data_IF_406501421028
#
_entry.id   IF_406501421028
#
_cell.length_a   1.000
_cell.length_b   1.000
_cell.length_c   1.000
_cell.angle_alpha   90.00
_cell.angle_beta   90.00
_cell.angle_gamma   90.00
#
_symmetry.space_group_name_H-M   'P 1'
#
loop_
_entity.id
_entity.type
_entity.pdbx_description
1 polymer ?
#
# COMPACT_ATOMS: atom_id res chain seq x y z
N UNK A 1 7.78 21.06 5.72
CA UNK A 1 7.49 19.69 6.21
C UNK A 1 7.21 18.54 5.27
N UNK A 2 5.56 18.79 4.55
CA UNK A 2 5.36 17.61 4.21
C UNK A 2 6.21 16.72 3.26
N UNK A 3 7.02 18.13 2.16
CA UNK A 3 7.75 17.13 1.18
C UNK A 3 9.11 16.61 1.52
N UNK A 4 9.73 17.42 2.83
CA UNK A 4 11.10 16.99 3.25
C UNK A 4 10.73 15.45 3.98
N UNK A 5 9.66 15.27 4.52
CA UNK A 5 9.00 13.99 5.29
C UNK A 5 8.72 12.88 4.30
N UNK A 6 8.45 13.16 3.43
CA UNK A 6 7.82 12.49 2.15
C UNK A 6 9.38 12.13 1.01
N UNK A 7 10.50 12.62 0.93
CA UNK A 7 11.54 12.30 0.36
C UNK A 7 12.73 11.67 1.87
N UNK A 8 12.70 11.75 3.02
CA UNK A 8 13.08 11.10 3.73
C UNK A 8 12.55 10.04 3.99
N UNK A 9 11.25 9.82 3.72
CA UNK A 9 10.73 8.43 4.13
C UNK A 9 11.44 7.60 2.94
N UNK A 10 11.04 7.78 1.52
CA UNK A 10 11.48 7.32 0.32
C UNK A 10 12.82 7.47 -0.09
N UNK A 11 13.60 8.25 1.11
CA UNK A 11 15.24 8.18 0.27
C UNK A 11 15.58 6.72 1.08
N UNK A 12 15.09 6.89 2.25
CA UNK A 12 15.64 5.83 3.75
C UNK A 12 15.64 4.47 2.59
N UNK A 13 14.39 3.85 2.63
CA UNK A 13 13.73 2.70 1.84
C UNK A 13 14.49 2.29 0.94
N UNK A 14 15.00 3.73 0.01
CA UNK A 14 15.45 2.92 -1.75
C UNK A 14 16.74 2.79 -1.88
N UNK A 15 17.01 3.42 -0.99
CA UNK A 15 18.96 3.24 -0.25
C UNK A 15 19.19 2.10 0.24
N UNK A 16 18.74 1.35 0.89
CA UNK A 16 18.45 0.33 1.54
C UNK A 16 18.27 -0.83 0.74
N UNK A 17 17.23 -0.83 -0.37
CA UNK A 17 16.84 -1.51 -1.10
C UNK A 17 18.27 -1.72 -2.20
N UNK A 18 18.87 -0.29 -2.42
CA UNK A 18 19.89 -0.06 -3.62
C UNK A 18 21.29 -0.66 -2.89
N UNK A 19 21.45 -0.97 -1.49
CA UNK A 19 22.35 -1.82 -1.15
C UNK A 19 22.34 -3.63 -1.14
N UNK A 20 21.11 -3.69 -0.90
CA UNK A 20 20.66 -5.19 -1.47
C UNK A 20 20.32 -5.30 -3.36
N UNK A 21 20.56 -4.44 -3.58
CA UNK A 21 20.88 -5.09 -5.12
C UNK A 21 21.97 -4.83 -5.69
N UNK A 22 22.89 -4.11 -5.01
CA UNK A 22 24.55 -4.12 -5.53
C UNK A 22 24.92 -5.33 -4.40
N UNK A 23 24.61 -6.16 -3.45
CA UNK A 23 25.37 -7.31 -2.88
C UNK A 23 24.50 -8.37 -3.65
N UNK A 24 23.28 -8.68 -4.37
CA UNK A 24 22.67 -9.29 -5.35
C UNK A 24 23.57 -9.60 -6.39
N UNK A 25 24.12 -8.42 -7.01
CA UNK A 25 25.08 -7.80 -8.23
C UNK A 25 26.00 -8.62 -8.07
N UNK A 26 26.73 -8.11 -6.68
CA UNK A 26 28.02 -8.70 -6.70
C UNK A 26 28.09 -10.40 -6.45
N UNK A 27 26.98 -11.02 -5.69
CA UNK A 27 27.22 -12.31 -5.87
C UNK A 27 26.69 -13.09 -6.99
N UNK A 28 25.79 -12.80 -7.81
CA UNK A 28 25.12 -13.58 -8.74
C UNK A 28 25.94 -13.25 -10.19
N UNK A 29 26.42 -12.09 -10.09
CA UNK A 29 27.35 -11.75 -11.22
C UNK A 29 26.49 -11.10 -12.34
N UNK A 30 25.11 -10.75 -12.60
CA UNK A 30 24.16 -10.53 -12.91
C UNK A 30 22.81 -9.91 -12.64
N UNK A 31 21.98 -8.72 -13.00
CA UNK A 31 21.08 -7.46 -13.09
C UNK A 31 19.93 -8.42 -13.73
N UNK A 32 20.24 -9.48 -14.29
CA UNK A 32 18.89 -9.61 -14.63
C UNK A 32 18.16 -10.26 -13.71
N UNK A 33 16.95 -9.72 -14.13
CA UNK A 33 15.33 -10.37 -12.58
C UNK A 33 15.22 -11.69 -13.08
N UNK A 34 14.97 -12.44 -14.23
CA UNK A 34 14.61 -13.42 -14.73
C UNK A 34 15.35 -14.44 -14.11
N UNK A 35 17.02 -14.36 -14.65
CA UNK A 35 17.91 -15.14 -13.55
C UNK A 35 18.03 -15.07 -12.12
N UNK A 36 17.85 -13.74 -11.77
CA UNK A 36 17.77 -13.53 -10.15
C UNK A 36 16.72 -14.26 -9.24
N UNK A 37 15.79 -14.47 -9.70
CA UNK A 37 14.00 -15.05 -9.36
C UNK A 37 14.51 -17.02 -9.13
N UNK A 38 15.42 -17.04 -9.78
CA UNK A 38 16.07 -18.54 -9.75
C UNK A 38 17.61 -18.65 -9.20
N UNK A 39 17.84 -17.76 -8.50
CA UNK A 39 18.75 -17.64 -7.61
C UNK A 39 18.81 -17.97 -6.28
N UNK A 40 19.25 -18.87 -5.79
CA UNK A 40 19.79 -19.46 -4.73
C UNK A 40 20.21 -18.61 -3.50
N UNK A 41 20.37 -17.29 -2.83
CA UNK A 41 20.53 -16.89 -2.07
C UNK A 41 20.15 -17.35 -0.61
N UNK A 42 21.35 -17.94 -0.25
CA UNK A 42 21.70 -18.66 0.79
C UNK A 42 20.70 -18.56 2.13
N UNK A 43 19.67 -18.76 2.35
CA UNK A 43 18.65 -19.26 3.61
C UNK A 43 18.77 -20.08 4.79
N UNK A 44 20.39 -20.57 4.82
CA UNK A 44 20.47 -20.95 6.08
C UNK A 44 20.54 -19.82 7.42
N UNK A 45 20.69 -20.33 8.27
CA UNK A 45 20.44 -19.51 9.78
C UNK A 45 22.03 -18.98 10.07
N UNK A 46 22.04 -17.98 10.46
CA UNK A 46 23.47 -17.45 10.79
C UNK A 46 23.49 -16.47 11.60
N UNK A 47 24.31 -16.50 12.84
CA UNK A 47 24.21 -15.79 13.96
C UNK A 47 25.13 -14.26 13.59
N UNK A 48 24.31 -12.99 13.60
CA UNK A 48 24.92 -11.67 13.38
C UNK A 48 25.06 -11.06 14.57
N UNK A 49 26.02 -10.27 15.32
CA UNK A 49 25.95 -9.69 16.11
C UNK A 49 25.22 -9.93 17.37
N UNK A 50 25.06 -11.33 17.76
CA UNK A 50 24.75 -11.85 18.92
C UNK A 50 23.28 -12.56 18.49
N UNK A 51 22.67 -11.90 17.71
CA UNK A 51 21.52 -11.67 17.07
C UNK A 51 21.39 -13.58 16.06
N UNK A 52 20.47 -14.59 16.07
CA UNK A 52 20.18 -15.64 15.59
C UNK A 52 19.27 -15.25 14.26
N UNK A 53 19.78 -15.15 13.24
CA UNK A 53 18.84 -14.69 11.59
C UNK A 53 18.33 -15.85 10.92
N UNK A 54 17.23 -16.07 11.40
CA UNK A 54 16.52 -17.34 10.70
C UNK A 54 15.71 -16.86 9.08
N UNK A 55 16.30 -18.00 8.51
CA UNK A 55 16.37 -17.74 6.61
C UNK A 55 17.79 -17.38 6.27
N UNK A 56 18.91 -17.21 6.58
CA UNK A 56 20.26 -16.22 6.07
C UNK A 56 20.10 -14.90 5.58
N UNK A 57 20.88 -14.55 4.58
CA UNK A 57 20.97 -13.58 3.72
C UNK A 57 20.25 -13.30 2.93
N UNK A 58 18.88 -14.00 2.78
CA UNK A 58 17.70 -14.05 2.02
C UNK A 58 16.59 -13.43 2.71
N UNK A 59 16.87 -13.10 4.26
CA UNK A 59 16.19 -12.47 5.19
C UNK A 59 16.56 -11.21 5.20
N UNK A 60 17.93 -10.90 5.14
CA UNK A 60 18.30 -9.08 4.89
C UNK A 60 17.96 -9.12 3.69
N UNK A 61 18.30 -9.41 2.86
CA UNK A 61 17.64 -8.99 1.01
C UNK A 61 16.55 -8.81 1.66
N UNK A 62 15.57 -9.35 2.30
CA UNK A 62 14.00 -9.34 2.11
C UNK A 62 13.70 -8.46 2.67
N UNK A 63 14.33 -8.29 4.23
CA UNK A 63 13.92 -6.65 5.01
C UNK A 63 14.35 -5.59 4.46
N UNK A 64 15.29 -5.32 3.29
CA UNK A 64 16.19 -4.44 2.98
C UNK A 64 14.98 -4.07 1.54
N UNK A 65 14.50 -4.90 0.80
CA UNK A 65 13.53 -4.87 -0.16
C UNK A 65 11.89 -4.15 0.46
N UNK A 66 11.41 -4.80 1.53
CA UNK A 66 10.86 -4.84 2.11
C UNK A 66 10.80 -3.52 3.18
N UNK A 67 11.92 -2.73 2.91
CA UNK A 67 11.48 -1.35 3.89
C UNK A 67 11.25 -0.24 2.57
N UNK A 68 11.88 -0.63 1.83
CA UNK A 68 11.55 0.32 0.05
C UNK A 68 9.80 0.21 0.09
N UNK A 69 9.77 -1.25 -0.02
CA UNK A 69 7.96 -1.34 -0.51
C UNK A 69 7.41 -0.90 0.43
N UNK A 70 7.71 -0.55 1.75
CA UNK A 70 6.34 -0.75 2.91
C UNK A 70 6.24 0.94 2.57
N UNK A 71 7.58 1.40 2.94
CA UNK A 71 7.11 3.01 2.47
C UNK A 71 6.35 3.22 1.51
N UNK A 72 6.67 2.85 0.12
CA UNK A 72 5.73 3.55 -0.83
C UNK A 72 4.20 2.68 -0.70
N UNK A 73 3.76 1.66 -0.15
CA UNK A 73 2.62 1.34 -0.43
C UNK A 73 2.06 1.24 1.00
N UNK A 74 1.98 2.66 1.56
CA UNK A 74 2.32 3.05 3.07
C UNK A 74 1.79 1.74 3.94
N UNK A 75 2.43 1.00 4.74
CA UNK A 75 2.13 -0.01 5.24
C UNK A 75 2.57 0.63 6.86
N UNK A 76 1.43 0.51 7.59
CA UNK A 76 1.92 0.48 9.25
C UNK A 76 3.44 0.18 9.83
N UNK A 77 3.86 1.06 10.33
CA UNK A 77 3.89 2.40 11.26
C UNK A 77 4.56 3.08 10.12
N UNK A 78 5.24 2.83 8.53
CA UNK A 78 5.43 3.59 7.99
C UNK A 78 4.48 4.67 6.81
N UNK A 79 3.63 4.66 7.10
CA UNK A 79 2.76 5.76 6.61
C UNK A 79 1.72 6.83 6.72
N UNK A 80 2.33 7.45 7.77
CA UNK A 80 2.54 8.67 8.28
C UNK A 80 2.75 9.65 7.15
N UNK A 81 3.36 10.02 6.25
CA UNK A 81 4.13 10.52 4.91
C UNK A 81 2.89 10.88 4.69
N UNK A 82 1.97 9.60 3.99
CA UNK A 82 1.10 9.67 2.81
C UNK A 82 -0.39 11.06 3.13
N UNK A 83 -0.77 11.05 4.27
CA UNK A 83 -1.97 12.20 4.33
C UNK A 83 -0.88 13.62 4.18
N UNK A 84 0.08 13.68 4.90
CA UNK A 84 0.71 15.21 4.82
C UNK A 84 0.97 15.42 3.30
N UNK A 85 1.65 14.35 2.65
CA UNK A 85 2.03 14.70 1.23
C UNK A 85 0.70 14.99 0.24
N UNK A 86 -0.11 14.52 0.43
CA UNK A 86 -1.69 14.76 -0.26
C UNK A 86 -2.26 15.64 0.21
N UNK A 87 -2.32 16.31 1.18
CA UNK A 87 -2.77 17.83 1.87
C UNK A 87 -1.99 18.87 0.86
N UNK A 88 -0.54 18.67 0.96
CA UNK A 88 0.02 20.11 0.70
C UNK A 88 0.46 19.93 -1.10
N UNK A 89 0.36 18.79 -1.71
CA UNK A 89 0.23 18.26 -3.24
C UNK A 89 -1.03 19.00 -3.40
N UNK A 90 -0.85 19.37 -4.87
CA UNK A 90 -1.64 19.85 -5.83
C UNK A 90 -2.87 18.71 -6.37
N UNK A 91 -3.97 18.31 -6.98
CA UNK A 91 -5.06 18.23 -7.41
C UNK A 91 -4.63 17.04 -8.00
N UNK A 92 -3.13 17.69 -8.93
CA UNK A 92 -2.84 16.52 -10.39
C UNK A 92 -2.10 15.57 -9.21
N UNK A 93 -1.10 16.07 -8.15
CA UNK A 93 -0.34 15.49 -7.93
C UNK A 93 -0.75 14.49 -6.66
N UNK A 94 -1.92 14.45 -6.17
CA UNK A 94 -2.45 13.54 -5.57
C UNK A 94 -2.90 12.48 -5.95
N UNK A 95 -3.24 12.66 -6.95
CA UNK A 95 -4.34 12.34 -8.38
C UNK A 95 -2.92 10.60 -8.48
N UNK A 96 -2.14 11.13 -9.55
CA UNK A 96 -0.57 10.11 -9.66
C UNK A 96 -0.48 9.77 -8.40
N UNK A 97 -0.18 9.97 -7.10
CA UNK A 97 0.61 9.76 -5.88
C UNK A 97 -0.45 8.55 -5.63
N UNK A 98 -1.56 8.61 -5.77
CA UNK A 98 -3.18 7.88 -4.90
C UNK A 98 -3.09 6.44 -5.99
N UNK A 99 -3.59 6.90 -7.36
CA UNK A 99 -3.64 5.50 -8.30
C UNK A 99 -2.46 4.96 -8.64
N UNK A 100 -0.99 5.68 -9.01
CA UNK A 100 -0.17 5.03 -9.44
C UNK A 100 1.30 4.22 -8.52
N UNK A 101 1.54 5.40 -7.75
CA UNK A 101 2.83 5.80 -6.79
C UNK A 101 2.32 4.72 -5.85
N UNK A 102 1.41 4.79 -5.21
CA UNK A 102 1.18 3.36 -3.89
C UNK A 102 0.96 2.03 -4.72
N UNK A 103 0.84 1.47 -5.91
CA UNK A 103 1.00 0.49 -6.46
C UNK A 103 2.22 -0.05 -7.04
N UNK A 104 2.92 0.40 -7.08
CA UNK A 104 4.52 0.83 -7.24
C UNK A 104 5.35 -0.15 -6.00
N UNK A 105 4.39 -0.03 -4.81
CA UNK A 105 4.88 -1.14 -3.86
C UNK A 105 4.40 -2.36 -3.84
N UNK A 106 3.31 -2.44 -3.91
CA UNK A 106 2.67 -3.67 -4.12
C UNK A 106 3.19 -4.89 -5.39
N UNK A 107 3.53 -3.86 -6.45
CA UNK A 107 4.03 -4.63 -7.62
C UNK A 107 5.62 -5.12 -7.12
N UNK A 108 5.69 -4.51 -6.45
CA UNK A 108 7.27 -4.96 -6.25
C UNK A 108 7.34 -6.11 -5.42
N UNK A 109 6.14 -6.03 -4.00
CA UNK A 109 5.99 -6.92 -3.19
C UNK A 109 5.97 -8.62 -4.49
N UNK A 110 4.70 -8.57 -5.42
CA UNK A 110 4.49 -9.17 -6.35
C UNK A 110 5.69 -9.83 -7.20
N UNK A 111 6.51 -8.82 -7.69
CA UNK A 111 7.52 -9.20 -8.50
C UNK A 111 8.90 -9.51 -8.26
N UNK A 112 9.19 -8.85 -7.45
CA UNK A 112 10.76 -9.20 -6.37
C UNK A 112 10.79 -9.70 -5.32
N UNK A 113 9.81 -9.22 -4.03
CA UNK A 113 10.14 -10.11 -2.83
C UNK A 113 9.64 -11.37 -2.68
N UNK A 114 8.28 -12.33 -3.35
CA UNK A 114 7.89 -13.27 -3.42
C UNK A 114 8.85 -14.15 -4.35
N UNK A 115 9.06 -13.76 -5.78
CA UNK A 115 9.93 -14.69 -6.48
C UNK A 115 11.08 -14.69 -6.30
N UNK A 116 11.93 -13.94 -5.73
CA UNK A 116 13.01 -14.04 -5.47
C UNK A 116 13.76 -14.70 -3.82
N UNK A 117 12.93 -13.83 -2.91
CA UNK A 117 13.10 -14.67 -1.44
C UNK A 117 12.04 -15.35 -1.15
N UNK A 118 11.88 -16.20 -1.41
CA UNK A 118 10.00 -16.86 -0.77
C UNK A 118 10.38 -17.66 0.34
N UNK A 119 11.73 -18.42 0.86
CA UNK A 119 11.64 -18.66 2.13
C UNK A 119 11.62 -17.58 3.53
N UNK A 120 12.36 -16.31 2.64
CA UNK A 120 12.10 -15.34 3.64
C UNK A 120 10.48 -14.75 3.46
N UNK A 121 10.03 -14.72 2.49
CA UNK A 121 8.91 -14.36 2.62
C UNK A 121 7.82 -15.19 3.25
N UNK A 122 7.90 -16.21 3.66
CA UNK A 122 6.86 -17.67 4.49
C UNK A 122 7.63 -17.30 5.85
N UNK A 123 9.18 -16.83 6.41
CA UNK A 123 9.40 -16.69 7.67
C UNK A 123 8.22 -15.53 7.97
N UNK A 124 8.24 -14.08 7.46
CA UNK A 124 7.78 -13.13 7.58
C UNK A 124 6.26 -12.73 7.90
N UNK A 125 5.72 -14.02 6.88
CA UNK A 125 4.01 -14.22 6.33
C UNK A 125 3.67 -12.89 8.12
N UNK A 126 3.66 -13.76 9.38
CA UNK A 126 2.62 -13.78 10.03
C UNK A 126 2.77 -12.48 10.89
N UNK A 127 4.02 -11.47 10.51
CA UNK A 127 4.38 -10.43 10.92
C UNK A 127 3.62 -9.31 10.01
N UNK A 128 3.30 -9.61 8.40
CA UNK A 128 2.84 -8.65 7.74
C UNK A 128 1.66 -9.01 8.02
N UNK A 129 1.04 -10.34 8.44
CA UNK A 129 -0.54 -9.76 8.58
C UNK A 129 -0.83 -8.88 9.98
N UNK A 130 0.15 -9.61 11.04
CA UNK A 130 -0.04 -8.35 12.12
C UNK A 130 -0.32 -7.58 11.56
N UNK A 131 0.89 -6.32 10.61
CA UNK A 131 0.58 -5.08 10.48
C UNK A 131 -0.68 -4.82 9.60
N UNK A 132 -0.45 -5.63 8.93
CA UNK A 132 -1.85 -5.55 7.46
C UNK A 132 -3.17 -5.18 8.41
N UNK A 133 -3.54 -6.13 9.50
CA UNK A 133 -4.77 -5.97 10.28
C UNK A 133 -4.50 -4.80 11.05
N UNK A 134 -3.67 -4.48 11.57
CA UNK A 134 -3.71 -2.93 12.53
C UNK A 134 -3.53 -2.01 11.66
N UNK A 135 -2.90 -2.05 9.94
CA UNK A 135 -3.16 -1.05 9.31
C UNK A 135 -4.66 -1.11 9.05
N UNK A 136 -5.13 -1.56 8.61
CA UNK A 136 -6.89 -1.56 8.29
C UNK A 136 -7.89 -1.31 9.14
N UNK A 137 -7.50 -1.87 10.32
CA UNK A 137 -8.22 -1.59 11.78
C UNK A 137 -8.15 0.51 12.17
N UNK A 138 -6.82 0.32 12.24
CA UNK A 138 -6.12 1.76 12.86
C UNK A 138 -6.36 2.75 12.15
N UNK A 139 -5.72 2.66 10.85
CA UNK A 139 -6.48 3.67 9.51
C UNK A 139 -7.53 3.60 9.53
N UNK A 140 -8.64 3.02 9.59
CA UNK A 140 -10.22 3.22 9.52
C UNK A 140 -10.43 4.29 10.21
N UNK A 141 -10.03 4.03 11.66
CA UNK A 141 -10.75 4.66 12.92
C UNK A 141 -10.10 5.81 12.48
N UNK A 142 -8.50 6.32 12.38
CA UNK A 142 -8.36 7.26 12.14
C UNK A 142 -9.00 8.20 10.80
N UNK A 143 -8.94 7.43 9.92
CA UNK A 143 -10.09 8.44 8.76
C UNK A 143 -11.67 8.94 9.20
N UNK A 144 -11.78 7.83 10.21
CA UNK A 144 -13.33 8.68 10.32
C UNK A 144 -13.26 9.66 11.09
N UNK A 145 -12.42 10.07 12.18
CA UNK A 145 -11.98 11.04 12.93
C UNK A 145 -11.44 12.65 12.29
N UNK A 146 -11.32 12.14 11.05
CA UNK A 146 -10.47 13.50 10.27
C UNK A 146 -11.35 14.49 9.71
N UNK A 147 -11.02 15.80 10.19
CA UNK A 147 -12.13 16.50 9.23
C UNK A 147 -11.36 17.48 7.89
N UNK A 148 -10.31 17.05 7.69
CA UNK A 148 -9.76 17.06 6.22
C UNK A 148 -10.00 16.44 5.24
N UNK A 149 -11.23 16.67 4.64
CA UNK A 149 -11.42 15.97 3.59
C UNK A 149 -10.13 14.75 2.70
N UNK A 150 -9.22 15.68 2.04
CA UNK A 150 -8.10 15.01 1.86
C UNK A 150 -7.13 13.92 2.56
N UNK A 151 -7.27 14.38 3.64
CA UNK A 151 -7.17 13.40 5.15
C UNK A 151 -7.52 12.71 5.10
N UNK A 152 -8.93 12.15 5.41
CA UNK A 152 -9.81 11.50 4.99
C UNK A 152 -9.75 9.96 4.06
N UNK A 153 -9.40 10.45 2.49
CA UNK A 153 -9.19 9.93 2.03
C UNK A 153 -7.96 9.34 1.78
N UNK A 154 -7.40 10.00 2.16
CA UNK A 154 -5.93 9.50 2.32
C UNK A 154 -5.16 8.25 3.37
N UNK A 155 -6.44 8.45 5.00
CA UNK A 155 -6.07 7.18 5.64
C UNK A 155 -6.89 6.19 4.89
N UNK A 156 -8.07 6.49 4.10
CA UNK A 156 -8.79 5.00 3.97
C UNK A 156 -7.75 4.79 2.84
N UNK A 157 -7.22 5.43 2.08
CA UNK A 157 -6.06 4.37 0.93
C UNK A 157 -5.02 3.88 2.02
N UNK A 158 -4.56 4.03 2.98
CA UNK A 158 -3.98 3.11 3.76
C UNK A 158 -4.45 1.78 4.22
N UNK A 159 -5.80 1.69 4.62
CA UNK A 159 -6.27 0.76 5.00
C UNK A 159 -6.75 -0.16 3.77
N UNK A 160 -7.19 0.42 2.51
CA UNK A 160 -6.96 -0.56 1.06
C UNK A 160 -5.63 -1.26 0.99
N UNK A 161 -5.00 -0.42 1.64
CA UNK A 161 -3.39 -1.02 0.96
C UNK A 161 -2.87 -1.70 2.27
N UNK A 162 -3.63 -1.82 3.16
CA UNK A 162 -3.66 -2.92 4.25
C UNK A 162 -4.13 -4.58 3.72
N UNK A 163 -5.31 -4.33 2.99
CA UNK A 163 -5.73 -5.38 2.46
C UNK A 163 -5.01 -5.80 1.21
N UNK A 164 -4.16 -5.49 0.57
CA UNK A 164 -3.24 -5.81 -0.84
C UNK A 164 -1.98 -6.64 -0.23
N UNK A 165 -1.66 -6.07 1.31
CA UNK A 165 -0.55 -6.75 1.67
C UNK A 165 -0.74 -7.92 2.41
N UNK A 166 -1.85 -7.88 2.81
CA UNK A 166 -2.97 -9.09 3.68
C UNK A 166 -2.88 -10.07 2.19
N UNK A 167 -3.35 -9.58 1.02
CA UNK A 167 -3.56 -11.06 0.06
C UNK A 167 -2.17 -11.35 -0.93
N UNK A 168 -1.62 -10.60 -0.60
CA UNK A 168 0.07 -10.93 -1.57
C UNK A 168 0.58 -11.88 -0.53
N UNK A 169 0.55 -11.28 0.93
CA UNK A 169 1.14 -12.39 1.74
C UNK A 169 0.85 -13.66 2.12
N UNK A 170 -0.59 -13.52 1.74
CA UNK A 170 -1.29 -15.21 1.76
C UNK A 170 -0.45 -16.25 1.06
N UNK A 171 -0.10 -15.77 0.28
CA UNK A 171 0.35 -16.39 -0.96
C UNK A 171 -0.44 -17.91 -1.41
N UNK A 172 -1.61 -17.20 -1.65
CA UNK A 172 -3.19 -18.57 -2.09
C UNK A 172 -3.32 -17.53 -3.94
N UNK A 173 -3.39 -18.07 -4.31
CA UNK A 173 -3.69 -17.69 -5.70
C UNK A 173 -5.03 -16.86 -5.25
N UNK A 174 -5.97 -16.93 -4.71
CA UNK A 174 -7.37 -16.44 -4.80
C UNK A 174 -7.28 -14.98 -3.81
N UNK A 175 -6.14 -14.82 -3.08
CA UNK A 175 -5.82 -13.87 -2.24
C UNK A 175 -4.96 -12.57 -3.16
N UNK A 176 -4.17 -13.77 -3.84
CA UNK A 176 -3.08 -12.50 -4.82
C UNK A 176 -4.06 -11.73 -5.84
N UNK A 177 -5.04 -12.93 -6.78
CA UNK A 177 -5.88 -12.11 -7.49
C UNK A 177 -6.50 -11.20 -7.06
N UNK A 178 -6.91 -11.17 -5.92
CA UNK A 178 -8.01 -10.04 -5.02
C UNK A 178 -7.12 -8.55 -4.76
N UNK A 179 -5.95 -9.16 -4.57
CA UNK A 179 -4.83 -7.96 -4.43
C UNK A 179 -4.27 -7.23 -5.40
N UNK A 180 -4.44 -7.97 -6.83
CA UNK A 180 -4.00 -7.41 -7.87
C UNK A 180 -5.17 -6.35 -7.93
N UNK A 181 -6.43 -7.22 -8.04
CA UNK A 181 -7.71 -6.31 -8.53
C UNK A 181 -7.90 -5.33 -7.25
N UNK A 182 -8.05 -5.12 -6.21
CA UNK A 182 -7.89 -4.14 -5.14
C UNK A 182 -7.11 -3.03 -5.92
N UNK A 183 -5.47 -3.03 -6.22
CA UNK A 183 -4.82 -1.92 -6.17
C UNK A 183 -5.32 -1.82 -7.98
N UNK A 184 -6.03 -2.07 -8.81
CA UNK A 184 -6.47 -1.41 -9.94
C UNK A 184 -7.68 -0.65 -9.50
N UNK A 185 -8.68 -1.06 -8.79
CA UNK A 185 -9.73 -0.91 -8.59
C UNK A 185 -9.45 0.04 -7.30
N UNK A 186 -8.79 0.25 -6.38
CA UNK A 186 -8.26 1.44 -5.81
C UNK A 186 -7.58 2.66 -6.56
N UNK A 187 -6.89 2.29 -7.55
CA UNK A 187 -6.35 3.53 -8.45
C UNK A 187 -6.98 3.67 -8.88
N UNK A 188 -8.29 3.49 -10.01
CA UNK A 188 -9.57 4.41 -10.36
C UNK A 188 -10.30 5.02 -9.20
N UNK A 189 -10.68 4.65 -8.18
CA UNK A 189 -11.58 4.94 -6.74
C UNK A 189 -10.97 6.51 -6.09
N UNK A 190 -9.63 6.27 -5.78
CA UNK A 190 -8.76 7.13 -5.34
C UNK A 190 -8.06 8.22 -6.04
N UNK A 191 -8.25 8.09 -7.65
CA UNK A 191 -7.87 8.85 -8.62
C UNK A 191 -9.50 9.92 -8.67
N UNK A 192 -10.48 9.56 -8.95
CA UNK A 192 -11.57 9.86 -9.38
C UNK A 192 -12.31 10.63 -7.74
N UNK A 193 -12.22 10.13 -6.82
CA UNK A 193 -12.55 10.93 -4.97
C UNK A 193 -11.44 12.14 -5.26
N UNK A 194 -10.18 12.12 -5.49
CA UNK A 194 -8.77 13.10 -5.53
C UNK A 194 -9.45 14.03 -6.68
N UNK A 195 -9.66 13.89 -7.93
CA UNK A 195 -10.36 14.72 -8.54
C UNK A 195 -11.71 15.37 -8.60
N UNK A 196 -12.64 14.78 -7.77
CA UNK A 196 -13.65 15.45 -6.82
C UNK A 196 -13.70 16.64 -6.32
N UNK A 197 -12.85 16.11 -5.31
CA UNK A 197 -12.33 17.04 -4.50
C UNK A 197 -11.94 18.55 -4.98
N UNK A 198 -10.63 17.58 -5.72
CA UNK A 198 -10.11 19.15 -6.38
C UNK A 198 -11.00 19.86 -7.18
N UNK A 199 -11.93 19.85 -7.34
CA UNK A 199 -13.35 19.94 -8.29
C UNK A 199 -13.94 21.33 -7.13
N UNK A 200 -14.02 20.77 -5.71
CA UNK A 200 -14.80 21.51 -4.94
C UNK A 200 -13.44 22.76 -4.24
N UNK A 201 -12.29 22.53 -4.22
CA UNK A 201 -11.18 23.03 -3.56
C UNK A 201 -10.86 24.12 -4.28
N UNK A 202 -11.10 23.85 -5.64
CA UNK A 202 -10.49 24.90 -6.36
C UNK A 202 -11.04 25.97 -6.60
N UNK A 203 -12.55 25.81 -5.94
CA UNK A 203 -13.38 26.93 -5.88
C UNK A 203 -13.68 27.24 -4.70
N UNK A 204 -13.66 27.12 -3.58
CA UNK A 204 -14.10 26.99 -2.01
C UNK A 204 -12.74 27.42 -1.19
N UNK A 205 -11.38 26.66 -1.37
CA UNK A 205 -10.45 26.97 -1.13
C UNK A 205 -10.48 26.48 0.47
N UNK A 206 -10.98 25.64 0.46
CA UNK A 206 -11.30 25.21 2.10
C UNK A 206 -11.09 23.40 1.59
N UNK A 207 -11.13 22.81 3.33
CA UNK A 207 -11.02 21.27 2.98
C UNK A 207 -11.55 20.66 4.11
N UNK A 208 -12.05 21.57 5.02
CA UNK A 208 -12.73 21.41 6.03
C UNK A 208 -14.45 20.44 5.60
N UNK A 209 -14.65 19.27 6.03
CA UNK A 209 -16.03 18.99 5.56
C UNK A 209 -17.14 19.42 6.54
N UNK A 210 -17.04 19.99 7.14
CA UNK A 210 -18.29 20.77 8.01
C UNK A 210 -18.38 22.18 6.89
N UNK A 211 -17.77 22.23 6.45
CA UNK A 211 -17.97 23.70 5.16
C UNK A 211 -18.73 22.99 4.46
N UNK A 212 -18.98 22.16 3.68
CA UNK A 212 -19.38 21.13 2.78
C UNK A 212 -21.00 21.10 2.92
N UNK A 213 -22.16 21.72 2.80
CA UNK A 213 -23.63 21.38 2.98
C UNK A 213 -24.15 21.71 1.73
N UNK A 214 -25.07 20.72 1.77
CA UNK A 214 -26.04 21.22 0.17
C UNK A 214 -25.78 21.21 -1.07
N UNK A 215 -24.89 20.22 -1.06
CA UNK A 215 -23.90 20.79 -2.59
C UNK A 215 -24.80 19.82 -3.69
N UNK A 216 -25.45 18.27 -3.24
CA UNK A 216 -26.51 17.98 -3.88
C UNK A 216 -27.72 18.95 -4.83
N UNK A 217 -28.07 19.69 -4.12
CA UNK A 217 -28.66 21.16 -4.42
C UNK A 217 -28.07 21.88 -6.08
N UNK A 218 -26.87 22.31 -5.59
CA UNK A 218 -26.05 23.18 -6.41
C UNK A 218 -25.87 22.55 -7.42
N UNK A 219 -24.80 21.18 -7.25
CA UNK A 219 -24.18 20.69 -8.50
C UNK A 219 -25.10 19.00 -8.58
N UNK A 220 -25.85 18.96 -8.61
CA UNK A 220 -26.66 17.28 -8.93
C UNK A 220 -25.66 16.15 -9.68
N UNK A 221 -25.24 16.39 -10.68
CA UNK A 221 -24.08 15.50 -10.95
C UNK A 221 -23.22 15.57 -10.35
N UNK A 222 -22.24 16.45 -9.80
CA UNK A 222 -20.89 16.31 -9.35
C UNK A 222 -21.54 15.06 -7.86
N UNK A 223 -22.54 15.64 -7.00
CA UNK A 223 -22.96 14.86 -6.26
C UNK A 223 -23.52 13.60 -6.39
N UNK A 224 -23.55 13.07 -7.77
CA UNK A 224 -24.02 11.47 -7.77
C UNK A 224 -22.94 10.88 -8.16
N UNK A 225 -21.36 11.72 -8.88
CA UNK A 225 -20.02 10.76 -9.25
C UNK A 225 -19.62 11.15 -7.86
N UNK A 226 -19.63 11.48 -6.92
CA UNK A 226 -19.10 11.69 -5.45
C UNK A 226 -19.68 10.19 -4.65
N UNK A 227 -21.00 10.75 -4.95
CA UNK A 227 -21.64 9.55 -3.73
C UNK A 227 -21.37 7.85 -4.81
N UNK A 228 -21.27 7.80 -5.88
CA UNK A 228 -20.51 6.53 -6.75
C UNK A 228 -19.78 5.80 -6.39
N UNK A 229 -18.50 6.89 -6.36
CA UNK A 229 -17.11 6.76 -5.93
C UNK A 229 -16.69 6.43 -4.30
N UNK A 230 -17.49 7.42 -3.95
CA UNK A 230 -17.58 6.88 -2.19
C UNK A 230 -18.19 5.71 -1.63
N UNK A 231 -19.19 5.00 -2.52
CA UNK A 231 -20.15 3.70 -2.20
C UNK A 231 -18.64 2.75 -2.78
N UNK A 232 -18.41 2.95 -3.95
CA UNK A 232 -17.26 2.03 -4.67
C UNK A 232 -15.92 2.15 -3.60
N UNK A 233 -15.73 3.47 -3.09
CA UNK A 233 -14.55 3.35 -1.88
C UNK A 233 -14.82 2.39 -0.51
N UNK A 234 -15.83 2.46 0.16
CA UNK A 234 -16.41 1.79 0.87
C UNK A 234 -16.76 0.38 0.71
N UNK A 235 -16.44 -0.55 -0.47
CA UNK A 235 -17.17 -1.35 -0.88
C UNK A 235 -18.38 -2.30 -0.65
N UNK A 236 -19.33 -1.22 -1.26
CA UNK A 236 -20.51 -1.71 -0.85
C UNK A 236 -21.10 -2.64 -2.15
N UNK A 237 -21.12 -3.78 -2.19
CA UNK A 237 -22.01 -4.91 -3.04
C UNK A 237 -22.06 -4.71 -4.33
N UNK A 238 -21.27 -5.16 -5.42
CA UNK A 238 -21.88 -4.65 -6.80
C UNK A 238 -20.93 -3.27 -7.62
N UNK A 239 -19.51 -3.09 -6.49
CA UNK A 239 -18.71 -2.03 -6.90
C UNK A 239 -17.30 -3.08 -6.82
N UNK A 240 -16.32 -2.58 -7.48
CA UNK A 240 -15.19 -3.36 -7.58
C UNK A 240 -14.09 -3.01 -6.34
N UNK A 241 -14.58 -2.22 -5.46
CA UNK A 241 -13.75 -2.48 -4.23
C UNK A 241 -14.16 -3.35 -3.15
N UNK A 242 -15.34 -4.12 -3.53
CA UNK A 242 -15.60 -4.87 -2.80
C UNK A 242 -14.97 -6.15 -3.16
N UNK A 243 -15.31 -6.61 -4.63
CA UNK A 243 -14.82 -7.64 -5.33
C UNK A 243 -13.29 -7.87 -4.66
N UNK A 244 -12.17 -6.86 -4.62
CA UNK A 244 -10.86 -7.06 -4.50
C UNK A 244 -10.78 -7.61 -2.57
N UNK A 245 -11.72 -6.65 -1.85
CA UNK A 245 -11.37 -6.95 -0.34
C UNK A 245 -12.24 -8.61 -0.25
N UNK A 246 -12.80 -8.34 -1.03
CA UNK A 246 -13.74 -9.54 -0.82
C UNK A 246 -13.03 -11.15 -0.51
N UNK A 247 -12.03 -11.04 -2.17
CA UNK A 247 -11.35 -12.04 -2.47
C UNK A 247 -9.93 -12.42 -1.72
N UNK A 248 -9.16 -11.48 -1.47
CA UNK A 248 -8.57 -11.29 -0.10
C UNK A 248 -8.82 -11.67 1.35
N UNK A 249 -9.88 -11.73 1.65
CA UNK A 249 -10.67 -11.91 2.74
C UNK A 249 -10.76 -13.55 2.64
N UNK A 250 -11.82 -13.85 1.56
CA UNK A 250 -11.32 -15.52 1.63
C UNK A 250 -10.57 -16.06 1.42
N UNK A 251 -9.32 -15.79 0.63
CA UNK A 251 -8.30 -16.78 0.14
C UNK A 251 -7.35 -16.87 1.65
N UNK A 252 -7.64 -15.50 2.50
CA UNK A 252 -6.67 -15.33 3.63
C UNK A 252 -7.30 -16.05 4.58
N UNK A 253 -8.71 -16.50 4.95
CA UNK A 253 -8.68 -16.60 5.15
C UNK A 253 -8.61 -18.47 5.69
N UNK A 254 -8.30 -18.90 4.40
CA UNK A 254 -8.23 -20.07 4.33
C UNK A 254 -6.63 -20.82 4.17
N UNK A 255 -5.67 -19.33 4.60
CA UNK A 255 -4.19 -19.43 4.76
C UNK A 255 -4.40 -19.59 6.67
N UNK A 256 -5.12 -18.39 6.98
CA UNK A 256 -5.42 -18.34 8.29
C UNK A 256 -6.36 -17.98 8.93
N UNK A 257 -7.08 -18.59 10.08
CA UNK A 257 -7.78 -18.43 10.30
C UNK A 257 -8.41 -17.38 12.03
N UNK A 258 -7.27 -16.80 12.01
CA UNK A 258 -7.19 -15.80 13.13
C UNK A 258 -6.96 -14.49 12.58
N UNK A 259 -6.59 -14.16 11.34
CA UNK A 259 -6.48 -13.07 10.67
C UNK A 259 -7.85 -13.09 9.98
#
# INVERSE_FOLDING_TARGET
>A
YAAFKFFLYTLLGSVLMLFAVIYMWTVSGTTDITKLMFFDFNSSDFELLGFNISGGIQSILWMAFFASFAVKLPMWPFHTWLPDAHVQAPTGGSVVLAAILLKMGGYGFLRFSLPMFPDASLIFQNFIFSISVIAIIYTSLVALMQKDIKKLIAYSSVAHMGFVTLGIFSMNQQSIDGAIFQMISHGIISAALFLLVGVIYDRMHTRDIDFYGGLVSLMPKYALFFIFFTMANVGLPGTSGFVGEFLVLLGTFQVSKLV
#
